data_IF_306083413068
#
_entry.id   IF_306083413068
#
_cell.length_a   1.000
_cell.length_b   1.000
_cell.length_c   1.000
_cell.angle_alpha   90.00
_cell.angle_beta   90.00
_cell.angle_gamma   90.00
#
_symmetry.space_group_name_H-M   'P 1'
#
loop_
_entity.id
_entity.type
_entity.pdbx_description
1 polymer ?
#
# COMPACT_ATOMS: atom_id res chain seq x y z
N UNK A 1 34.61 21.40 -8.64
CA UNK A 1 34.03 20.38 -9.61
C UNK A 1 34.09 19.18 -8.79
N UNK A 2 32.74 18.75 -8.86
CA UNK A 2 32.08 17.70 -8.38
C UNK A 2 31.30 17.13 -7.19
N UNK A 3 30.01 17.38 -8.18
CA UNK A 3 28.59 17.34 -7.06
C UNK A 3 29.03 15.57 -6.05
N UNK A 4 27.68 15.59 -5.44
CA UNK A 4 27.35 14.16 -4.97
C UNK A 4 26.29 14.63 -4.30
N UNK A 5 24.94 14.34 -4.68
CA UNK A 5 23.39 13.61 -3.83
C UNK A 5 23.93 12.48 -3.23
N UNK A 6 22.85 12.82 -1.82
CA UNK A 6 22.36 12.06 -1.06
C UNK A 6 21.80 12.54 -0.45
N UNK A 7 20.30 12.42 -0.07
CA UNK A 7 19.53 12.60 0.63
C UNK A 7 19.26 11.25 1.03
N UNK A 8 19.24 10.78 1.68
CA UNK A 8 19.06 9.61 3.03
C UNK A 8 17.77 9.64 3.25
N UNK A 9 16.58 9.03 2.74
CA UNK A 9 15.45 8.74 3.78
C UNK A 9 15.50 7.99 4.06
N UNK A 10 15.26 7.79 5.39
CA UNK A 10 15.57 6.61 6.29
C UNK A 10 14.55 6.48 6.56
N UNK A 11 13.56 5.13 6.00
CA UNK A 11 12.12 4.13 6.11
C UNK A 11 13.02 3.34 7.55
N UNK A 12 12.55 3.76 8.54
CA UNK A 12 11.91 3.26 9.93
C UNK A 12 11.00 1.98 9.32
N UNK A 13 11.06 1.09 8.89
CA UNK A 13 10.04 -0.40 9.21
C UNK A 13 9.99 -0.77 10.63
N UNK A 14 8.60 -0.53 10.77
CA UNK A 14 7.93 -1.08 11.99
C UNK A 14 7.38 -1.91 12.07
N UNK A 15 7.89 -3.53 12.13
CA UNK A 15 7.40 -4.81 12.40
C UNK A 15 6.33 -4.88 13.55
N UNK A 16 5.09 -4.87 13.52
CA UNK A 16 4.50 -5.35 15.10
C UNK A 16 4.03 -6.31 14.80
N UNK A 17 4.50 -7.16 16.09
CA UNK A 17 4.25 -8.40 16.52
C UNK A 17 4.26 -8.23 18.38
N UNK A 18 2.86 -8.11 18.19
CA UNK A 18 2.05 -8.31 19.58
C UNK A 18 2.15 -6.51 20.94
N UNK A 19 1.98 -6.76 22.02
CA UNK A 19 1.69 -5.31 22.31
C UNK A 19 2.57 -4.73 23.17
N UNK A 20 4.07 -5.28 22.82
CA UNK A 20 5.45 -4.92 22.73
C UNK A 20 6.05 -4.30 22.08
N UNK A 21 6.72 -3.32 22.36
CA UNK A 21 7.65 -2.46 21.37
C UNK A 21 9.08 -2.96 21.30
N UNK A 22 9.44 -4.06 20.41
CA UNK A 22 11.18 -4.04 20.40
C UNK A 22 11.69 -3.12 19.05
N UNK A 23 12.37 -2.29 19.78
CA UNK A 23 13.25 -1.40 18.86
C UNK A 23 14.39 -2.49 18.23
N UNK A 24 14.54 -3.26 16.75
CA UNK A 24 15.64 -3.70 16.88
C UNK A 24 17.09 -2.53 16.18
N UNK A 25 17.81 -2.68 16.82
CA UNK A 25 19.31 -2.00 16.49
C UNK A 25 19.61 -1.32 15.38
N UNK A 26 20.02 0.02 15.21
CA UNK A 26 21.16 0.42 14.63
C UNK A 26 22.49 -0.58 14.57
N UNK A 27 22.74 -0.90 12.85
CA UNK A 27 24.13 -1.55 12.60
C UNK A 27 24.96 -0.05 12.21
N UNK A 28 25.45 0.13 13.03
CA UNK A 28 27.00 0.78 12.52
C UNK A 28 28.16 0.08 11.55
N UNK A 29 28.03 1.09 10.67
CA UNK A 29 29.22 0.52 9.64
C UNK A 29 30.19 0.63 9.89
N UNK A 30 31.25 1.93 10.90
CA UNK A 30 32.30 2.55 10.81
C UNK A 30 33.44 2.11 12.09
N UNK A 31 32.21 1.09 13.16
CA UNK A 31 33.52 0.10 14.33
C UNK A 31 34.59 -0.27 13.83
N UNK A 32 35.78 -0.20 13.41
CA UNK A 32 36.85 -0.99 13.43
C UNK A 32 37.48 -1.22 14.94
N UNK A 33 37.79 -1.78 15.56
CA UNK A 33 37.98 -2.54 16.79
C UNK A 33 37.37 -3.02 17.60
N UNK A 34 37.05 -4.26 17.90
CA UNK A 34 37.21 -5.24 18.79
C UNK A 34 36.53 -4.56 20.26
N UNK A 35 35.81 -5.65 21.22
CA UNK A 35 36.18 -5.95 22.50
C UNK A 35 35.20 -4.89 23.67
N UNK A 36 33.72 -4.80 23.40
CA UNK A 36 33.34 -5.74 25.24
C UNK A 36 31.82 -5.46 25.55
N UNK A 37 31.17 -6.14 25.30
CA UNK A 37 29.28 -5.97 26.00
C UNK A 37 29.46 -5.20 26.89
N UNK A 38 29.33 -4.42 26.94
CA UNK A 38 28.92 -3.28 28.12
C UNK A 38 27.22 -3.10 28.00
N UNK A 39 27.11 -3.92 29.39
CA UNK A 39 25.51 -3.49 29.76
C UNK A 39 25.48 -2.14 30.66
N UNK A 40 25.59 -1.43 30.03
CA UNK A 40 25.26 0.02 30.39
C UNK A 40 23.75 0.38 30.95
N UNK A 41 23.93 0.09 32.35
CA UNK A 41 22.20 0.13 33.35
C UNK A 41 21.64 0.82 32.23
N UNK A 42 19.83 0.81 32.34
CA UNK A 42 18.71 1.21 32.15
C UNK A 42 18.69 2.51 32.92
N UNK A 43 19.11 3.44 31.88
CA UNK A 43 18.74 4.56 32.87
C UNK A 43 17.13 4.90 32.65
N UNK A 44 16.42 4.99 33.51
CA UNK A 44 14.65 5.19 33.04
C UNK A 44 14.76 7.13 33.28
N UNK A 45 14.63 7.51 31.82
CA UNK A 45 14.75 8.75 32.14
C UNK A 45 12.95 9.08 32.75
N UNK A 46 12.82 9.34 33.62
CA UNK A 46 11.56 9.58 34.23
C UNK A 46 11.14 11.09 33.86
N UNK A 47 10.84 11.51 32.51
CA UNK A 47 10.47 12.34 31.86
C UNK A 47 8.98 12.60 32.50
N UNK A 48 8.50 13.75 32.96
CA UNK A 48 7.27 14.09 33.41
C UNK A 48 6.18 13.85 32.01
N UNK A 49 5.70 12.70 32.78
CA UNK A 49 3.99 12.42 31.69
C UNK A 49 3.61 14.01 31.84
N UNK A 50 3.31 14.82 30.61
CA UNK A 50 2.47 15.28 30.33
C UNK A 50 0.94 14.26 30.58
N UNK A 51 -0.22 14.84 31.03
CA UNK A 51 -1.52 14.35 30.89
C UNK A 51 -2.19 14.83 29.62
N UNK A 52 -1.65 13.85 28.16
CA UNK A 52 -2.28 13.70 27.50
C UNK A 52 -2.44 12.39 26.73
N UNK A 53 -3.01 11.82 27.82
CA UNK A 53 -3.23 10.22 26.78
C UNK A 53 -4.83 10.60 26.16
N UNK A 54 -4.34 11.51 24.94
CA UNK A 54 -4.72 11.48 23.66
C UNK A 54 -3.77 10.66 22.69
N UNK A 55 -4.15 9.52 22.49
CA UNK A 55 -3.78 8.62 21.35
C UNK A 55 -4.26 9.14 20.22
N UNK A 56 -3.45 9.78 19.55
CA UNK A 56 -3.93 10.66 17.91
C UNK A 56 -4.68 9.43 17.26
N UNK A 57 -5.82 10.18 16.73
CA UNK A 57 -6.97 8.87 16.22
C UNK A 57 -6.23 8.14 15.13
N UNK A 58 -6.49 7.07 15.49
CA UNK A 58 -5.89 5.98 14.47
C UNK A 58 -6.81 6.06 13.04
N UNK A 59 -6.52 6.87 12.41
CA UNK A 59 -7.29 7.18 11.01
C UNK A 59 -6.86 6.10 9.66
N UNK A 60 -6.14 5.50 10.23
CA UNK A 60 -5.66 4.06 8.99
C UNK A 60 -6.46 3.02 9.45
N UNK A 61 -7.46 2.41 8.40
CA UNK A 61 -7.93 0.81 8.68
C UNK A 61 -7.30 -0.16 7.72
N UNK A 62 -7.06 -1.73 7.93
CA UNK A 62 -6.31 -2.55 7.67
C UNK A 62 -7.50 -3.70 7.68
N UNK A 63 -6.62 -4.22 6.23
CA UNK A 63 -7.31 -5.83 6.67
C UNK A 63 -6.43 -6.72 5.46
N UNK A 64 -7.02 -7.64 4.93
CA UNK A 64 -6.69 -8.63 3.86
C UNK A 64 -8.02 -8.55 2.51
N UNK A 65 -7.38 -8.58 1.43
CA UNK A 65 -8.28 -8.94 -0.17
C UNK A 65 -7.37 -10.56 -0.25
N UNK A 66 -7.61 -11.25 -0.25
CA UNK A 66 -7.29 -12.28 -0.78
C UNK A 66 -5.77 -12.67 0.44
N UNK A 67 -5.04 -13.01 -0.51
CA UNK A 67 -3.31 -12.76 0.54
C UNK A 67 -2.77 -11.52 0.80
N UNK A 68 -3.03 -10.76 0.35
CA UNK A 68 -2.44 -9.19 -0.27
C UNK A 68 -3.21 -8.94 1.31
N UNK A 69 -2.49 -7.52 1.41
CA UNK A 69 -2.77 -7.16 3.08
C UNK A 69 -2.64 -5.24 2.39
N UNK A 70 -4.08 -4.73 2.59
CA UNK A 70 -4.29 -3.35 2.68
C UNK A 70 -4.33 -2.30 3.44
N UNK A 71 -3.93 -1.14 3.31
CA UNK A 71 -4.03 -0.36 4.27
C UNK A 71 -4.65 0.82 3.92
N UNK A 72 -5.91 1.89 4.33
CA UNK A 72 -6.44 2.31 3.97
C UNK A 72 -5.99 4.02 4.83
N UNK A 73 -5.51 4.72 4.63
CA UNK A 73 -5.68 6.53 5.21
C UNK A 73 -7.13 7.38 5.05
N UNK A 74 -7.72 7.31 6.03
CA UNK A 74 -9.09 7.99 6.31
C UNK A 74 -8.61 9.60 5.71
N UNK A 75 -7.50 10.12 6.34
CA UNK A 75 -7.11 11.45 6.33
C UNK A 75 -6.38 11.96 5.14
N UNK A 76 -6.20 11.03 4.23
CA UNK A 76 -5.79 11.28 2.46
C UNK A 76 -6.65 10.65 1.83
N UNK A 77 -7.01 9.55 2.13
CA UNK A 77 -7.80 8.99 1.37
C UNK A 77 -6.81 7.99 0.55
N UNK A 78 -6.22 7.61 0.96
CA UNK A 78 -4.67 6.74 0.15
C UNK A 78 -4.98 5.34 0.55
N UNK A 79 -5.19 4.65 -0.23
CA UNK A 79 -5.38 2.96 0.20
C UNK A 79 -3.74 1.87 -0.55
N UNK A 80 -2.75 1.99 0.12
CA UNK A 80 -1.67 0.95 -0.45
C UNK A 80 -2.11 -0.81 -0.29
N UNK A 81 -1.77 -1.34 -1.12
CA UNK A 81 -1.61 -2.76 -1.06
C UNK A 81 -0.34 -3.41 -1.50
N UNK A 82 -0.33 -4.11 -0.39
CA UNK A 82 0.84 -5.22 -0.61
C UNK A 82 1.09 -6.12 -1.16
N UNK A 83 2.65 -7.22 -1.19
CA UNK A 83 2.34 -8.21 -1.89
C UNK A 83 1.25 -8.95 -2.05
N UNK A 84 1.11 -10.51 -2.29
CA UNK A 84 0.48 -11.62 -2.44
C UNK A 84 -0.83 -11.35 -4.04
N UNK A 85 -1.49 -12.44 -3.48
CA UNK A 85 -2.58 -12.62 -4.80
C UNK A 85 -4.05 -11.89 -3.97
N UNK A 86 -4.77 -10.95 -4.87
CA UNK A 86 -5.85 -10.34 -4.81
C UNK A 86 -7.24 -11.51 -4.42
N UNK A 87 -8.06 -11.06 -3.74
CA UNK A 87 -9.10 -12.13 -3.60
C UNK A 87 -10.43 -11.72 -5.35
N UNK A 88 -11.51 -12.28 -4.86
CA UNK A 88 -12.12 -11.69 -6.10
C UNK A 88 -12.49 -10.25 -6.21
N UNK A 89 -13.11 -9.83 -7.11
CA UNK A 89 -13.67 -8.09 -7.28
C UNK A 89 -14.46 -7.96 -6.61
N UNK A 90 -15.43 -9.12 -6.29
CA UNK A 90 -16.65 -8.88 -5.39
C UNK A 90 -16.02 -8.04 -4.02
N UNK A 91 -15.35 -8.77 -4.03
CA UNK A 91 -14.76 -8.89 -2.21
C UNK A 91 -13.94 -7.74 -2.27
N UNK A 92 -13.56 -6.99 -3.09
CA UNK A 92 -12.60 -5.90 -2.73
C UNK A 92 -13.32 -4.87 -1.66
N UNK A 93 -12.02 -4.26 -0.52
CA UNK A 93 -12.42 -3.55 0.30
C UNK A 93 -13.60 -2.77 -0.16
N UNK A 94 -13.86 -2.17 -0.93
CA UNK A 94 -14.80 -0.98 -1.67
C UNK A 94 -15.63 -1.05 -2.21
N UNK A 95 -16.18 -2.72 -2.12
CA UNK A 95 -17.07 -3.39 -2.85
C UNK A 95 -18.09 -4.45 -2.09
N UNK A 96 -17.74 -4.67 -1.15
CA UNK A 96 -18.43 -5.11 -0.68
C UNK A 96 -19.96 -4.37 0.39
N UNK A 97 -20.94 -5.29 0.45
CA UNK A 97 -21.76 -4.97 1.37
C UNK A 97 -22.31 -5.38 2.94
N UNK A 98 -22.01 -4.32 3.78
CA UNK A 98 -21.75 -3.34 3.22
C UNK A 98 -20.24 -3.22 2.87
N UNK A 99 -19.35 -2.17 2.51
CA UNK A 99 -17.98 -1.68 1.79
C UNK A 99 -16.97 -1.75 3.40
N UNK A 100 -15.95 -1.92 3.19
CA UNK A 100 -15.12 -1.68 4.41
C UNK A 100 -14.52 0.10 4.18
N UNK A 101 -14.17 0.38 3.03
CA UNK A 101 -14.05 1.62 2.59
C UNK A 101 -15.09 2.23 1.36
N UNK A 102 -15.27 3.19 2.10
CA UNK A 102 -16.15 4.21 0.78
C UNK A 102 -15.50 4.44 -0.60
N UNK A 103 -15.89 3.77 -1.60
CA UNK A 103 -15.56 3.91 -2.80
C UNK A 103 -14.91 5.92 -3.23
N UNK A 104 -16.05 6.31 -2.50
CA UNK A 104 -15.63 8.12 -3.08
C UNK A 104 -14.90 8.37 -1.93
N UNK A 105 -14.09 7.82 -1.27
CA UNK A 105 -13.11 8.24 0.06
C UNK A 105 -11.68 7.46 -0.93
N UNK A 106 -11.85 7.23 -1.68
CA UNK A 106 -10.33 6.22 -2.30
C UNK A 106 -10.08 7.79 -3.32
N UNK A 107 -8.86 8.33 -3.22
CA UNK A 107 -8.18 9.54 -3.49
C UNK A 107 -6.54 8.88 -4.35
N UNK A 108 -6.05 7.98 -3.79
CA UNK A 108 -5.21 7.03 -4.58
C UNK A 108 -4.68 6.13 -4.36
N UNK A 109 -4.18 4.85 -5.25
CA UNK A 109 -4.11 3.76 -4.92
C UNK A 109 -2.26 3.47 -4.72
N UNK A 110 -1.94 2.83 -4.05
CA UNK A 110 -0.37 2.65 -4.03
C UNK A 110 0.18 1.31 -4.14
N UNK A 111 0.47 0.29 -5.03
CA UNK A 111 0.90 -1.30 -4.74
C UNK A 111 2.49 -0.62 -4.41
N UNK A 112 2.44 -1.52 -3.02
CA UNK A 112 3.92 -1.50 -2.63
C UNK A 112 5.24 -2.42 -3.52
N UNK A 113 4.46 -3.67 -3.69
CA UNK A 113 5.60 -4.46 -4.19
C UNK A 113 4.63 -5.35 -5.59
N UNK A 114 4.86 -6.56 -6.27
CA UNK A 114 4.39 -7.16 -7.24
C UNK A 114 3.13 -7.63 -6.73
N UNK A 115 1.97 -7.77 -7.29
CA UNK A 115 0.42 -8.34 -7.14
C UNK A 115 0.00 -8.76 -7.99
N UNK A 116 -0.35 -10.27 -7.77
CA UNK A 116 -1.74 -11.05 -8.58
C UNK A 116 -2.52 -10.39 -8.52
N UNK A 117 -3.48 -9.94 -9.51
CA UNK A 117 -4.48 -9.63 -9.88
C UNK A 117 -5.38 -11.27 -10.41
N UNK A 118 -7.12 -11.03 -10.10
CA UNK A 118 -8.10 -12.06 -10.53
C UNK A 118 -7.82 -12.35 -11.50
N UNK A 119 -7.89 -13.78 -12.03
CA UNK A 119 -8.25 -14.07 -13.80
C UNK A 119 -9.28 -13.34 -13.93
N UNK A 120 -10.27 -13.25 -13.74
CA UNK A 120 -11.14 -11.95 -13.96
C UNK A 120 -11.63 -10.88 -13.30
N UNK A 121 -10.86 -10.00 -14.01
CA UNK A 121 -10.63 -8.49 -12.88
C UNK A 121 -11.30 -7.62 -13.70
N UNK A 122 -12.56 -8.45 -14.08
CA UNK A 122 -13.94 -7.49 -14.63
C UNK A 122 -14.30 -5.93 -13.83
N UNK A 123 -14.07 -4.79 -13.91
CA UNK A 123 -14.50 -4.00 -13.30
C UNK A 123 -13.68 -3.62 -12.03
N UNK A 124 -12.54 -4.14 -11.90
CA UNK A 124 -11.59 -4.19 -10.44
C UNK A 124 -11.25 -3.11 -10.20
N UNK A 125 -11.29 -1.89 -10.75
CA UNK A 125 -11.47 -0.37 -10.43
C UNK A 125 -12.25 0.55 -10.44
N UNK A 126 -13.15 -0.25 -10.98
CA UNK A 126 -14.71 0.48 -11.66
C UNK A 126 -15.45 1.85 -10.48
N UNK A 127 -15.51 2.54 -11.04
CA UNK A 127 -16.50 3.52 -10.25
C UNK A 127 -15.73 4.29 -9.40
N UNK A 128 -14.47 3.88 -9.09
CA UNK A 128 -13.82 4.62 -8.37
C UNK A 128 -13.36 6.24 -9.08
N UNK A 129 -14.62 7.34 -8.65
CA UNK A 129 -15.00 8.14 -9.31
C UNK A 129 -13.74 9.66 -8.41
N UNK A 130 -13.67 9.09 -7.44
CA UNK A 130 -12.40 9.98 -6.93
C UNK A 130 -10.69 9.69 -6.84
N UNK A 131 -10.69 9.06 -7.31
CA UNK A 131 -9.40 8.45 -7.67
C UNK A 131 -8.92 9.28 -9.06
N UNK A 132 -7.41 9.53 -8.03
CA UNK A 132 -7.30 10.72 -8.81
C UNK A 132 -5.30 9.83 -9.45
N UNK A 133 -4.75 8.92 -8.78
CA UNK A 133 -3.40 8.64 -9.02
C UNK A 133 -3.52 6.83 -8.71
N UNK A 134 -2.97 5.98 -9.47
CA UNK A 134 -2.95 4.97 -9.29
C UNK A 134 -0.80 5.09 -8.82
N UNK A 135 -0.09 4.63 -8.04
CA UNK A 135 1.07 4.41 -8.19
C UNK A 135 1.25 2.74 -8.29
N UNK A 136 2.73 3.02 -8.65
CA UNK A 136 3.04 0.79 -9.16
C UNK A 136 2.25 -0.10 -10.11
N UNK A 137 1.10 0.59 -11.32
CA UNK A 137 0.70 -0.01 -11.97
C UNK A 137 0.97 -1.00 -12.74
N UNK A 138 2.47 -0.67 -12.75
CA UNK A 138 3.11 -1.66 -13.47
C UNK A 138 3.66 -3.24 -12.26
N UNK A 139 2.94 -2.78 -11.57
CA UNK A 139 3.57 -3.87 -10.40
C UNK A 139 2.06 -5.17 -10.50
N UNK A 140 1.40 -4.73 -11.07
CA UNK A 140 0.25 -5.77 -11.29
C UNK A 140 0.98 -6.91 -12.31
N UNK A 141 0.36 -8.24 -11.68
CA UNK A 141 1.10 -9.17 -13.00
C UNK A 141 -0.33 -9.71 -13.06
N UNK A 142 -0.25 -9.56 -14.63
CA UNK A 142 -1.65 -9.88 -15.24
C UNK A 142 -1.58 -10.96 -16.12
N UNK A 143 -0.72 -12.03 -16.17
CA UNK A 143 -0.41 -12.77 -16.94
C UNK A 143 -1.46 -13.59 -16.96
N UNK A 144 -2.21 -13.66 -15.78
CA UNK A 144 -3.05 -14.99 -15.60
C UNK A 144 -4.67 -14.54 -15.96
N UNK A 145 -4.80 -13.18 -16.36
CA UNK A 145 -5.95 -12.58 -16.40
C UNK A 145 -6.87 -12.35 -17.56
N UNK A 146 -8.07 -13.35 -17.67
CA UNK A 146 -8.78 -13.73 -18.83
C UNK A 146 -9.68 -12.57 -18.96
N UNK A 147 -10.04 -11.46 -18.37
CA UNK A 147 -10.77 -10.83 -18.40
C UNK A 147 -10.54 -8.77 -17.76
N UNK A 148 -10.51 -8.18 -18.62
CA UNK A 148 -10.45 -7.05 -17.98
C UNK A 148 -11.06 -5.92 -18.30
N UNK A 149 -12.69 -6.59 -18.81
CA UNK A 149 -13.96 -5.48 -18.96
C UNK A 149 -14.20 -4.95 -18.04
N UNK A 150 -14.24 -3.33 -18.04
CA UNK A 150 -14.64 -2.51 -17.15
C UNK A 150 -13.57 -2.07 -15.99
N UNK A 151 -12.07 -2.58 -16.14
CA UNK A 151 -11.23 -2.80 -14.87
C UNK A 151 -10.95 -1.18 -14.52
N UNK A 152 -10.98 -0.36 -15.60
CA UNK A 152 -10.54 1.18 -15.11
C UNK A 152 -12.06 2.31 -15.73
N UNK A 153 -13.22 1.53 -15.54
CA UNK A 153 -14.32 2.91 -16.05
C UNK A 153 -14.70 3.48 -14.98
N UNK A 154 -14.77 4.58 -15.36
CA UNK A 154 -15.27 6.00 -14.37
C UNK A 154 -14.58 6.38 -12.98
N UNK A 155 -13.37 5.97 -13.57
CA UNK A 155 -11.93 6.61 -13.02
C UNK A 155 -12.33 8.17 -13.35
N UNK A 156 -12.95 9.01 -13.07
CA UNK A 156 -13.85 10.30 -13.76
C UNK A 156 -12.24 11.29 -13.28
N UNK A 157 -11.63 11.39 -12.63
CA UNK A 157 -10.64 12.23 -12.34
C UNK A 157 -9.21 11.93 -12.18
N UNK A 158 -8.42 10.15 -13.04
CA UNK A 158 -7.71 9.86 -13.04
C UNK A 158 -7.06 9.91 -14.54
N UNK A 159 -5.72 10.91 -14.05
CA UNK A 159 -5.07 11.68 -14.79
C UNK A 159 -3.98 10.76 -16.33
N UNK A 160 -3.43 9.78 -14.63
CA UNK A 160 -2.27 8.87 -15.49
C UNK A 160 -2.09 7.73 -15.20
N UNK A 161 -1.72 6.65 -15.52
CA UNK A 161 -1.84 5.21 -15.43
C UNK A 161 -0.61 4.74 -16.53
N UNK A 162 0.60 4.03 -15.81
CA UNK A 162 1.16 3.01 -16.29
C UNK A 162 1.02 1.81 -16.46
N UNK A 163 0.96 1.35 -17.72
CA UNK A 163 0.41 0.07 -18.08
C UNK A 163 1.37 -0.83 -19.02
N UNK A 164 2.96 -0.67 -18.65
CA UNK A 164 3.98 -1.26 -19.88
C UNK A 164 4.47 -2.28 -19.28
N UNK A 165 3.87 -3.09 -17.74
CA UNK A 165 4.18 -4.32 -18.09
C UNK A 165 2.45 -4.98 -17.95
N UNK A 166 1.78 -4.14 -18.32
CA UNK A 166 0.37 -5.44 -18.62
C UNK A 166 0.69 -6.50 -19.95
N UNK A 167 0.92 -7.61 -19.27
CA UNK A 167 0.71 -8.94 -20.12
C UNK A 167 -0.83 -9.55 -20.35
N UNK A 168 -1.05 -8.86 -21.47
CA UNK A 168 -2.75 -9.14 -22.43
C UNK A 168 -2.82 -10.39 -23.00
N UNK A 169 -1.33 -11.28 -23.31
CA UNK A 169 -1.44 -12.49 -24.22
C UNK A 169 -2.94 -13.42 -23.54
N UNK A 170 -3.15 -13.19 -22.12
CA UNK A 170 -4.43 -14.29 -22.16
C UNK A 170 -5.91 -13.47 -22.04
N UNK A 171 -5.79 -12.67 -22.40
CA UNK A 171 -6.90 -11.42 -22.01
C UNK A 171 -8.19 -11.97 -23.38
N UNK A 172 -9.19 -12.06 -23.24
CA UNK A 172 -10.37 -12.36 -24.00
C UNK A 172 -11.29 -11.02 -24.55
N UNK A 173 -11.13 -10.29 -23.14
CA UNK A 173 -12.18 -8.93 -23.23
C UNK A 173 -11.32 -7.93 -22.33
N UNK A 174 -11.22 -6.84 -22.95
CA UNK A 174 -10.93 -5.11 -22.75
C UNK A 174 -12.22 -4.17 -22.93
N UNK A 175 -13.59 -4.81 -22.88
CA UNK A 175 -14.53 -4.10 -23.55
C UNK A 175 -14.86 -3.02 -22.30
N UNK A 176 -15.11 -1.86 -23.01
CA UNK A 176 -15.30 -0.22 -22.15
C UNK A 176 -14.17 -0.40 -20.89
N UNK A 177 -13.20 -0.95 -21.18
CA UNK A 177 -12.02 -0.65 -19.92
C UNK A 177 -11.69 0.91 -19.20
N UNK A 178 -11.73 1.57 -20.37
CA UNK A 178 -11.66 2.74 -20.06
C UNK A 178 -12.43 3.42 -20.63
N UNK A 179 -14.04 3.19 -20.47
CA UNK A 179 -15.43 4.36 -20.32
C UNK A 179 -15.29 5.13 -19.13
N UNK A 180 -15.40 6.38 -19.89
CA UNK A 180 -15.26 8.01 -18.97
C UNK A 180 -14.75 8.17 -17.66
N UNK A 181 -13.27 7.38 -18.06
CA UNK A 181 -11.98 6.94 -17.51
C UNK A 181 -11.64 8.52 -18.47
#
# INVERSE_FOLDING_TARGET
>A
MKFNKKMLLTMVGVVVIGTSFNLLYNYDLNAKESTEIDVVAQQELDIPIAPSDTQEPMTAVSGNWGTSTWIFDDTTGELSIDEGQLGAVANAPWKGTPPQILAGNITSIVFLNEVVIPTNSTGLFQGLTNLTRIEGAELLNTSNVTSMADMFSGLLKLEFIDLSNFDTSSVTTMASMFKGA
#
